data_IF_115806816479
#
_entry.id   IF_115806816479
#
_cell.length_a   1.000
_cell.length_b   1.000
_cell.length_c   1.000
_cell.angle_alpha   90.00
_cell.angle_beta   90.00
_cell.angle_gamma   90.00
#
_symmetry.space_group_name_H-M   'P 1'
#
loop_
_entity.id
_entity.type
_entity.pdbx_description
1 polymer ?
#
# COMPACT_ATOMS: atom_id res chain seq x y z
N UNK A 1 12.87 -49.89 -10.65
CA UNK A 1 13.53 -48.96 -10.29
C UNK A 1 14.19 -48.08 -9.97
N UNK A 2 14.25 -46.47 -10.21
CA UNK A 2 14.88 -45.70 -10.51
C UNK A 2 14.52 -44.71 -10.51
N UNK A 3 14.60 -42.80 -10.16
CA UNK A 3 14.24 -41.65 -10.57
C UNK A 3 12.53 -41.41 -9.60
N UNK A 4 12.66 -41.38 -8.48
CA UNK A 4 11.78 -40.08 -8.12
C UNK A 4 12.43 -39.71 -6.52
N UNK A 5 13.71 -38.79 -6.65
CA UNK A 5 14.18 -38.42 -5.76
C UNK A 5 15.03 -36.64 -7.04
N UNK A 6 14.19 -36.06 -7.24
CA UNK A 6 14.14 -34.30 -7.02
C UNK A 6 13.36 -33.61 -7.07
N UNK A 7 12.06 -33.78 -6.39
CA UNK A 7 10.96 -32.72 -5.67
C UNK A 7 11.15 -32.08 -4.58
N UNK A 8 12.24 -32.59 -3.83
CA UNK A 8 12.05 -31.96 -2.37
C UNK A 8 12.71 -31.43 -2.33
N UNK A 9 14.15 -30.96 -3.08
CA UNK A 9 14.59 -29.79 -2.99
C UNK A 9 14.66 -28.86 -3.19
N UNK A 10 13.52 -28.74 -4.25
CA UNK A 10 13.57 -26.70 -4.57
C UNK A 10 12.24 -26.53 -3.52
N UNK A 11 11.60 -27.14 -2.41
CA UNK A 11 10.64 -26.09 -1.66
C UNK A 11 11.79 -25.05 -0.47
N UNK A 12 12.85 -25.64 -0.23
CA UNK A 12 13.81 -24.72 0.60
C UNK A 12 14.23 -23.22 -0.29
N UNK A 13 14.47 -23.86 -1.60
CA UNK A 13 14.89 -22.75 -2.05
C UNK A 13 13.88 -21.79 -2.80
N UNK A 14 12.73 -21.93 -2.86
CA UNK A 14 11.80 -20.95 -3.23
C UNK A 14 11.27 -20.25 -2.17
N UNK A 15 11.37 -20.77 -0.47
CA UNK A 15 11.41 -20.62 0.39
C UNK A 15 12.19 -18.87 0.70
N UNK A 16 13.51 -19.53 0.40
CA UNK A 16 14.65 -18.79 0.59
C UNK A 16 14.60 -16.89 -0.55
N UNK A 17 14.24 -17.70 -1.63
CA UNK A 17 14.71 -16.84 -2.69
C UNK A 17 12.73 -15.46 -2.79
N UNK A 18 12.18 -15.92 -1.34
CA UNK A 18 10.98 -14.97 -1.31
C UNK A 18 11.63 -13.98 -0.22
N UNK A 19 12.42 -14.67 0.50
CA UNK A 19 13.34 -13.21 1.90
C UNK A 19 14.47 -12.42 1.15
N UNK A 20 14.09 -12.26 -0.28
CA UNK A 20 15.09 -10.89 -0.68
C UNK A 20 14.30 -10.07 -1.94
N UNK A 21 13.05 -9.30 -1.65
CA UNK A 21 12.44 -8.64 -1.90
C UNK A 21 13.25 -7.45 -1.94
N UNK A 22 13.72 -6.31 -2.61
CA UNK A 22 14.18 -5.04 -2.21
C UNK A 22 13.51 -4.42 -1.16
N UNK A 23 14.82 -3.94 -0.17
CA UNK A 23 14.54 -3.12 0.96
C UNK A 23 12.97 -2.09 0.78
N UNK A 24 12.08 -2.11 1.92
CA UNK A 24 11.26 -1.70 1.36
C UNK A 24 10.01 -1.94 0.29
N UNK A 25 9.45 -2.89 0.80
CA UNK A 25 7.76 -3.83 0.30
C UNK A 25 6.82 -3.88 1.33
N UNK A 26 5.68 -3.91 1.18
CA UNK A 26 4.71 -4.77 1.99
C UNK A 26 5.03 -6.45 1.65
N UNK A 27 5.10 -6.88 2.32
CA UNK A 27 4.77 -8.16 2.65
C UNK A 27 3.57 -8.82 1.84
N UNK A 28 3.60 -9.90 1.13
CA UNK A 28 2.75 -10.49 0.61
C UNK A 28 0.90 -11.01 1.38
N UNK A 29 1.16 -11.30 2.89
CA UNK A 29 0.19 -11.58 3.35
C UNK A 29 -0.22 -10.10 4.50
N UNK A 30 0.37 -9.39 3.86
CA UNK A 30 0.20 -7.48 5.05
C UNK A 30 -0.78 -7.15 3.50
N UNK A 31 -0.05 -7.15 2.29
CA UNK A 31 -0.55 -6.85 1.36
C UNK A 31 -2.60 -7.40 1.22
N UNK A 32 -2.55 -8.41 1.70
CA UNK A 32 -3.79 -9.29 1.52
C UNK A 32 -4.50 -8.39 2.48
N UNK A 33 -4.14 -8.42 3.76
CA UNK A 33 -4.85 -7.75 5.05
C UNK A 33 -5.23 -6.06 4.57
N UNK A 34 -4.07 -5.73 4.43
CA UNK A 34 -4.48 -4.16 3.63
C UNK A 34 -5.99 -4.05 2.74
N UNK A 35 -5.92 -4.80 1.41
CA UNK A 35 -7.13 -4.71 0.77
C UNK A 35 -8.38 -5.41 1.18
N UNK A 36 -8.58 -6.21 2.53
CA UNK A 36 -9.02 -6.89 3.17
C UNK A 36 -10.11 -5.64 3.78
N UNK A 37 -9.31 -4.66 5.02
CA UNK A 37 -9.85 -3.26 5.60
C UNK A 37 -10.30 -2.91 4.37
N UNK A 38 -9.74 -2.37 3.13
CA UNK A 38 -9.86 -1.64 1.88
C UNK A 38 -11.27 -2.38 1.58
N UNK A 39 -11.58 -3.55 1.32
CA UNK A 39 -12.73 -4.08 0.82
C UNK A 39 -13.82 -3.59 1.25
N UNK A 40 -13.71 -3.96 2.97
CA UNK A 40 -14.45 -3.57 4.09
C UNK A 40 -15.11 -2.31 3.82
N UNK A 41 -14.52 -1.25 3.84
CA UNK A 41 -14.66 0.26 3.79
C UNK A 41 -15.00 1.16 2.34
N UNK A 42 -15.16 0.88 1.62
CA UNK A 42 -15.18 1.28 0.41
C UNK A 42 -16.28 2.02 0.52
N UNK A 43 -16.82 3.19 0.05
CA UNK A 43 -18.08 3.94 0.45
C UNK A 43 -19.41 3.34 -0.65
N UNK A 44 -18.91 3.09 -2.06
CA UNK A 44 -19.65 2.55 -2.75
C UNK A 44 -20.42 1.63 -2.72
N UNK A 45 -22.01 1.21 -2.65
CA UNK A 45 -22.64 -0.17 -2.02
C UNK A 45 -22.75 -0.74 -3.08
N UNK A 46 -22.37 -0.36 -4.53
CA UNK A 46 -22.41 -1.73 -5.31
C UNK A 46 -20.67 -2.31 -5.55
N UNK A 47 -20.07 -1.85 -5.51
CA UNK A 47 -18.40 -1.50 -5.58
C UNK A 47 -18.33 -2.65 -3.81
N UNK A 48 -18.82 -2.35 -3.02
CA UNK A 48 -18.93 -3.20 -1.57
C UNK A 48 -19.73 -4.67 -2.18
N UNK A 49 -20.77 -4.80 -2.49
CA UNK A 49 -21.42 -6.02 -2.49
C UNK A 49 -20.72 -6.65 -3.69
N UNK A 50 -20.00 -6.38 -4.87
CA UNK A 50 -18.54 -7.37 -5.66
C UNK A 50 -17.23 -7.49 -4.40
N UNK A 51 -16.89 -6.84 -3.82
CA UNK A 51 -15.71 -7.11 -3.07
C UNK A 51 -16.12 -8.35 -1.71
N UNK A 52 -17.35 -7.86 -1.37
CA UNK A 52 -17.73 -8.80 -0.62
C UNK A 52 -18.14 -10.16 -1.15
N UNK A 53 -18.37 -10.41 -2.49
CA UNK A 53 -18.79 -11.42 -2.91
C UNK A 53 -17.27 -12.35 -3.79
N UNK A 54 -16.50 -11.65 -4.34
CA UNK A 54 -15.38 -11.85 -5.22
C UNK A 54 -13.84 -11.72 -4.30
N UNK A 55 -13.88 -12.27 -2.89
CA UNK A 55 -13.04 -11.95 -2.22
C UNK A 55 -11.93 -12.90 -2.80
N UNK A 56 -11.73 -14.09 -3.14
CA UNK A 56 -10.52 -14.61 -3.74
C UNK A 56 -10.30 -14.01 -4.82
N UNK A 57 -10.57 -13.10 -5.93
CA UNK A 57 -10.14 -12.22 -6.71
C UNK A 57 -9.56 -11.14 -6.41
N UNK A 58 -9.71 -10.71 -5.12
CA UNK A 58 -8.99 -9.27 -4.81
C UNK A 58 -7.53 -9.91 -4.06
N UNK A 59 -7.28 -10.91 -3.32
CA UNK A 59 -7.09 -11.29 -2.12
C UNK A 59 -5.39 -12.14 -3.42
N UNK A 60 -6.08 -12.98 -4.76
CA UNK A 60 -4.50 -12.84 -5.66
C UNK A 60 -3.94 -12.02 -6.34
N UNK A 61 -4.76 -10.92 -6.55
CA UNK A 61 -4.44 -9.60 -6.61
C UNK A 61 -3.50 -8.35 -6.14
N UNK A 62 -4.34 -8.82 -5.00
CA UNK A 62 -3.20 -7.85 -3.69
C UNK A 62 -2.04 -8.55 -3.67
N UNK A 63 -1.53 -9.75 -4.23
CA UNK A 63 -0.01 -10.06 -4.21
C UNK A 63 0.55 -10.66 -5.79
N UNK A 64 -0.22 -10.45 -6.88
CA UNK A 64 0.14 -10.56 -7.97
C UNK A 64 1.29 -9.91 -8.48
N UNK A 65 1.41 -9.05 -8.65
CA UNK A 65 2.75 -8.40 -9.04
C UNK A 65 4.11 -9.02 -8.39
N UNK A 66 4.18 -9.14 -7.29
CA UNK A 66 5.35 -9.73 -6.76
C UNK A 66 5.81 -11.09 -7.12
N UNK A 67 4.48 -12.04 -7.75
CA UNK A 67 5.28 -12.70 -8.58
C UNK A 67 6.33 -13.02 -9.46
N UNK A 68 5.91 -12.11 -10.33
CA UNK A 68 7.49 -12.28 -10.88
C UNK A 68 8.39 -12.37 -10.31
N UNK A 69 9.02 -11.45 -9.29
CA UNK A 69 10.29 -11.28 -9.23
C UNK A 69 11.40 -12.36 -8.79
N UNK A 70 10.53 -13.48 -8.40
CA UNK A 70 11.72 -14.87 -7.94
C UNK A 70 12.29 -15.60 -8.84
N UNK A 71 11.99 -14.75 -10.06
CA UNK A 71 12.11 -15.65 -11.39
C UNK A 71 12.62 -14.29 -12.58
N UNK A 72 12.36 -13.09 -11.82
CA UNK A 72 12.86 -12.16 -12.50
C UNK A 72 12.16 -11.53 -13.78
N UNK A 73 10.81 -11.67 -13.82
CA UNK A 73 9.46 -11.44 -14.87
C UNK A 73 9.69 -10.24 -15.08
N UNK A 74 9.77 -9.50 -16.42
CA UNK A 74 9.98 -8.45 -17.15
C UNK A 74 8.76 -7.73 -16.56
N UNK A 75 7.52 -8.14 -16.20
CA UNK A 75 6.08 -7.52 -15.80
C UNK A 75 6.13 -7.31 -14.44
N UNK A 76 7.16 -7.91 -13.15
CA UNK A 76 6.98 -7.59 -11.86
C UNK A 76 6.91 -6.24 -11.31
N UNK A 77 8.10 -5.89 -11.71
CA UNK A 77 7.96 -4.23 -11.29
C UNK A 77 7.00 -3.13 -12.18
N UNK A 78 7.36 -3.67 -13.04
CA UNK A 78 6.02 -2.43 -13.67
C UNK A 78 4.22 -2.47 -13.34
N UNK A 79 3.94 -3.87 -13.08
CA UNK A 79 2.76 -4.08 -12.17
C UNK A 79 2.17 -3.39 -11.21
N UNK A 80 3.66 -2.98 -10.82
CA UNK A 80 3.23 -1.84 -9.26
C UNK A 80 2.48 -0.55 -9.61
N UNK A 81 2.93 -0.11 -10.79
CA UNK A 81 2.61 1.25 -11.07
C UNK A 81 1.58 1.68 -11.80
N UNK A 82 1.19 2.99 -11.64
CA UNK A 82 -0.02 3.89 -12.16
C UNK A 82 -0.04 3.24 -13.87
N UNK A 83 0.97 3.23 -14.59
CA UNK A 83 0.71 2.79 -16.32
C UNK A 83 0.05 1.41 -16.03
N UNK A 84 0.19 0.28 -15.45
CA UNK A 84 -0.51 -0.71 -14.93
C UNK A 84 -1.64 -0.69 -14.65
N UNK A 85 -1.79 -0.03 -14.01
CA UNK A 85 -3.28 -0.03 -13.06
C UNK A 85 -4.36 0.77 -14.15
N UNK A 86 -3.31 2.00 -14.89
CA UNK A 86 -4.28 2.63 -16.27
C UNK A 86 -4.75 1.70 -17.08
N UNK A 87 -3.59 0.93 -17.78
CA UNK A 87 -4.32 -0.22 -18.83
C UNK A 87 -4.68 -1.35 -18.02
N UNK A 88 -5.11 -1.55 -17.36
CA UNK A 88 -5.66 -2.72 -16.80
C UNK A 88 -7.61 -2.09 -16.39
N UNK A 89 -7.94 -0.93 -16.12
CA UNK A 89 -8.62 -0.09 -15.70
C UNK A 89 -9.79 0.04 -17.35
N UNK A 90 -8.81 0.29 -18.43
CA UNK A 90 -8.94 -0.10 -19.68
C UNK A 90 -9.44 -1.09 -20.07
N UNK A 91 -8.68 -1.82 -19.86
CA UNK A 91 -9.08 -3.48 -20.29
C UNK A 91 -10.49 -3.94 -19.44
N UNK A 92 -10.78 -3.78 -18.10
CA UNK A 92 -12.36 -3.72 -17.45
C UNK A 92 -12.97 -2.98 -18.60
N UNK A 93 -12.85 -1.79 -18.51
CA UNK A 93 -13.77 -1.08 -19.52
C UNK A 93 -14.48 -2.01 -20.27
N UNK A 94 -13.24 -1.88 -21.41
CA UNK A 94 -13.25 -2.81 -22.70
C UNK A 94 -14.05 -4.21 -22.69
N UNK A 95 -13.96 -5.09 -21.62
CA UNK A 95 -14.53 -6.30 -21.56
C UNK A 95 -15.93 -6.36 -20.90
N UNK A 96 -16.10 -5.58 -19.82
CA UNK A 96 -17.16 -5.29 -18.95
C UNK A 96 -18.24 -4.32 -19.98
N UNK A 97 -18.13 -3.27 -20.49
CA UNK A 97 -18.91 -2.47 -21.33
C UNK A 97 -19.83 -1.77 -20.08
N UNK A 98 -19.76 -1.74 -19.08
CA UNK A 98 -20.39 -1.16 -18.01
C UNK A 98 -21.29 -2.31 -17.24
N UNK A 99 -21.17 -3.77 -17.61
CA UNK A 99 -21.51 -4.69 -16.87
C UNK A 99 -21.53 -5.08 -15.26
N UNK A 100 -20.67 -4.51 -14.76
CA UNK A 100 -20.09 -4.82 -13.91
C UNK A 100 -21.10 -4.65 -12.29
N UNK A 101 -21.98 -4.80 -12.12
CA UNK A 101 -23.05 -5.37 -11.40
C UNK A 101 -24.14 -6.44 -11.76
N UNK A 102 -23.32 -6.72 -12.98
CA UNK A 102 -24.57 -7.66 -13.69
C UNK A 102 -24.27 -8.73 -14.58
N UNK A 103 -22.87 -9.14 -14.52
CA UNK A 103 -22.12 -9.88 -14.81
C UNK A 103 -21.07 -10.52 -14.14
N UNK A 104 -21.22 -12.12 -13.88
CA UNK A 104 -20.37 -12.74 -12.80
C UNK A 104 -18.96 -12.77 -12.97
N UNK A 105 -18.50 -12.60 -14.31
CA UNK A 105 -16.75 -12.39 -14.52
C UNK A 105 -16.68 -11.11 -14.57
N UNK A 106 -17.10 -10.41 -14.23
CA UNK A 106 -16.66 -8.60 -14.70
C UNK A 106 -17.19 -7.93 -13.22
N UNK A 107 -17.79 -9.10 -12.42
CA UNK A 107 -17.48 -8.35 -11.33
C UNK A 107 -16.59 -9.36 -10.41
N UNK A 108 -15.51 -9.88 -10.58
CA UNK A 108 -14.35 -10.60 -10.69
C UNK A 108 -13.38 -10.01 -11.24
N UNK A 109 -13.58 -9.61 -12.34
CA UNK A 109 -12.33 -8.43 -12.95
C UNK A 109 -12.27 -7.16 -12.45
N UNK A 110 -13.23 -6.49 -11.69
CA UNK A 110 -13.34 -5.28 -11.05
C UNK A 110 -12.82 -5.34 -9.76
N UNK A 111 -13.23 -7.20 -8.54
CA UNK A 111 -12.23 -7.25 -7.68
C UNK A 111 -10.86 -7.38 -8.02
N UNK A 112 -10.70 -8.50 -8.80
CA UNK A 112 -8.82 -8.25 -9.28
C UNK A 112 -8.16 -7.05 -9.77
N UNK A 113 -9.03 -5.95 -10.03
CA UNK A 113 -8.44 -4.69 -10.41
C UNK A 113 -8.48 -3.70 -9.19
N UNK A 114 -9.11 -3.94 -8.10
CA UNK A 114 -8.95 -3.49 -6.63
C UNK A 114 -8.06 -3.75 -6.16
N UNK A 115 -7.59 -5.63 -6.16
CA UNK A 115 -6.67 -5.47 -5.59
C UNK A 115 -5.21 -5.63 -6.18
N UNK A 116 -4.67 -5.48 -7.34
CA UNK A 116 -4.08 -5.53 -8.19
C UNK A 116 -3.42 -3.82 -8.16
N UNK A 117 -4.08 -2.74 -7.90
CA UNK A 117 -4.53 -1.39 -7.83
C UNK A 117 -4.03 -0.87 -6.30
N UNK A 118 -4.37 -1.65 -5.88
CA UNK A 118 -4.03 -1.81 -3.87
C UNK A 118 -2.68 -1.99 -4.01
N UNK A 119 -2.15 -3.03 -4.29
CA UNK A 119 -1.10 -3.49 -4.05
C UNK A 119 0.42 -2.70 -4.10
N UNK A 120 0.66 -2.41 -5.30
CA UNK A 120 1.47 -0.93 -5.66
C UNK A 120 1.28 0.23 -4.91
N UNK A 121 -0.12 0.89 -4.53
CA UNK A 121 -0.27 1.61 -3.69
C UNK A 121 0.08 1.41 -2.04
N UNK A 122 0.30 0.40 -1.98
CA UNK A 122 0.55 0.20 -0.40
C UNK A 122 1.95 0.05 -0.25
N UNK A 123 3.01 -0.31 -1.03
CA UNK A 123 4.34 -0.15 -1.09
C UNK A 123 4.61 0.78 -1.14
N UNK A 124 3.66 1.63 -2.35
CA UNK A 124 4.33 3.17 -2.44
C UNK A 124 4.37 3.93 -0.39
N UNK A 125 3.09 3.67 -0.03
CA UNK A 125 3.29 4.04 1.29
C UNK A 125 4.02 3.44 2.50
N UNK A 126 3.94 2.16 2.89
CA UNK A 126 5.29 1.90 3.20
C UNK A 126 6.76 2.09 3.76
N UNK A 127 6.80 2.29 2.23
CA UNK A 127 8.37 2.43 1.72
C UNK A 127 8.42 4.51 1.90
N UNK A 128 7.32 5.19 2.18
CA UNK A 128 7.51 6.07 2.33
C UNK A 128 7.34 6.74 4.14
N UNK A 129 6.93 5.68 4.64
CA UNK A 129 6.42 5.85 6.03
C UNK A 129 7.21 5.02 7.30
N UNK A 130 6.48 3.88 7.04
CA UNK A 130 6.55 2.65 8.07
C UNK A 130 8.38 2.08 7.72
N UNK A 131 9.09 2.19 6.48
CA UNK A 131 9.88 1.47 6.51
C UNK A 131 10.99 2.34 6.90
N UNK A 132 11.15 3.39 6.47
CA UNK A 132 12.17 4.55 6.21
C UNK A 132 12.07 4.49 8.41
N UNK A 133 10.82 4.52 9.06
CA UNK A 133 10.90 4.59 10.68
C UNK A 133 11.42 3.27 11.14
N UNK A 134 11.01 2.11 10.41
CA UNK A 134 12.05 0.84 11.16
C UNK A 134 13.39 0.82 11.08
N UNK A 135 14.20 1.27 9.81
CA UNK A 135 15.03 1.49 9.39
C UNK A 135 15.97 2.47 10.37
N UNK A 136 15.11 3.60 11.01
CA UNK A 136 15.51 4.39 12.13
C UNK A 136 15.26 3.77 12.98
N UNK A 137 14.57 3.39 13.75
CA UNK A 137 14.70 3.13 15.14
C UNK A 137 15.39 1.95 15.40
N UNK A 138 14.83 0.82 14.24
CA UNK A 138 15.67 -0.77 14.33
C UNK A 138 17.21 -0.88 13.90
N UNK A 139 17.27 0.13 13.05
CA UNK A 139 18.76 -0.13 12.32
C UNK A 139 18.84 -1.08 10.95
N UNK A 140 17.64 -1.57 11.09
CA UNK A 140 17.42 -2.52 9.76
C UNK A 140 16.25 -3.05 9.02
N UNK A 141 16.08 -2.76 7.97
CA UNK A 141 14.66 -3.04 7.40
C UNK A 141 14.97 -3.84 6.24
N UNK A 142 15.90 -4.53 6.22
CA UNK A 142 16.38 -5.51 5.04
C UNK A 142 15.32 -6.62 4.71
N UNK A 143 14.65 -7.26 6.08
CA UNK A 143 13.72 -8.11 6.14
C UNK A 143 12.30 -7.63 6.62
N UNK A 144 12.15 -6.01 6.58
CA UNK A 144 10.75 -6.05 7.44
C UNK A 144 9.56 -6.26 6.48
N UNK A 145 9.68 -6.43 5.32
CA UNK A 145 8.66 -6.84 4.31
C UNK A 145 7.62 -8.27 4.98
N UNK A 146 9.18 -9.29 5.12
CA UNK A 146 8.76 -10.65 5.17
C UNK A 146 8.29 -11.03 6.93
N UNK A 147 9.11 -9.86 8.09
CA UNK A 147 8.61 -10.68 8.96
C UNK A 147 7.47 -9.61 9.65
N UNK A 148 7.30 -8.66 8.97
CA UNK A 148 5.53 -8.04 9.11
C UNK A 148 4.96 -9.35 8.77
N UNK A 149 4.57 -9.64 7.85
CA UNK A 149 3.54 -10.71 7.24
C UNK A 149 3.83 -12.24 8.07
N UNK A 150 4.93 -12.47 8.90
CA UNK A 150 5.12 -13.31 9.97
C UNK A 150 4.21 -12.70 11.08
N UNK A 151 4.13 -11.39 11.38
CA UNK A 151 3.68 -10.53 12.56
C UNK A 151 2.24 -10.83 12.32
N UNK A 152 1.64 -10.06 10.94
CA UNK A 152 0.21 -10.68 10.73
C UNK A 152 -0.27 -11.56 10.84
N UNK A 153 0.06 -12.70 10.47
CA UNK A 153 0.15 -14.16 10.80
C UNK A 153 -0.02 -14.43 11.93
N UNK A 154 0.83 -14.50 12.81
CA UNK A 154 0.98 -14.69 14.15
C UNK A 154 -0.67 -14.12 14.88
N UNK A 155 -0.38 -12.56 15.25
CA UNK A 155 -1.40 -12.02 15.88
C UNK A 155 -2.82 -12.39 15.51
N UNK A 156 -2.79 -12.58 14.00
CA UNK A 156 -4.64 -12.28 13.66
C UNK A 156 -5.26 -13.58 12.94
N UNK A 157 -4.28 -15.21 13.36
CA UNK A 157 -5.06 -16.68 13.14
C UNK A 157 -5.82 -16.32 11.86
N UNK A 158 -5.24 -16.07 10.67
CA UNK A 158 -5.57 -16.00 9.52
C UNK A 158 -5.65 -16.92 8.67
N UNK A 159 -6.47 -18.29 8.61
CA UNK A 159 -6.34 -18.66 7.66
C UNK A 159 -7.61 -18.53 6.13
N UNK A 160 -7.85 -17.34 6.31
CA UNK A 160 -8.32 -16.02 5.64
C UNK A 160 -7.54 -16.07 4.43
N UNK A 161 -6.20 -15.91 4.55
CA UNK A 161 -5.41 -15.26 3.42
C UNK A 161 -4.89 -16.59 2.33
N UNK A 162 -5.33 -17.43 2.32
CA UNK A 162 -5.15 -18.56 1.56
C UNK A 162 -6.27 -19.19 0.68
N UNK A 163 -6.52 -18.58 -0.43
CA UNK A 163 -7.55 -18.05 -1.15
C UNK A 163 -7.55 -20.09 -1.26
N UNK A 164 -9.00 -20.54 -1.27
CA UNK A 164 -9.62 -21.68 -0.99
C UNK A 164 -9.26 -22.29 -3.11
N UNK A 165 -9.56 -21.20 -4.14
CA UNK A 165 -9.49 -20.91 -4.90
C UNK A 165 -8.89 -19.82 -5.60
N UNK A 166 -7.20 -19.53 -6.29
CA UNK A 166 -6.93 -18.81 -6.48
C UNK A 166 -7.61 -18.42 -8.28
N UNK A 167 -8.11 -17.11 -8.27
CA UNK A 167 -8.57 -16.59 -9.79
C UNK A 167 -7.53 -15.93 -10.36
N UNK A 168 -7.15 -16.11 -11.30
CA UNK A 168 -6.03 -15.42 -12.40
C UNK A 168 -6.78 -15.08 -14.17
N UNK A 169 -7.06 -13.76 -14.02
CA UNK A 169 -7.73 -13.45 -15.56
C UNK A 169 -6.53 -13.32 -16.26
N UNK A 170 -5.84 -14.27 -16.33
CA UNK A 170 -4.42 -14.76 -17.26
C UNK A 170 -4.53 -13.80 -18.55
N UNK A 171 -6.07 -14.09 -19.52
CA UNK A 171 -5.97 -13.05 -20.47
C UNK A 171 -6.24 -11.52 -20.33
N UNK A 172 -6.29 -11.30 -19.50
CA UNK A 172 -7.08 -9.81 -19.31
C UNK A 172 -5.96 -9.27 -18.75
N UNK A 173 -5.40 -9.89 -17.78
CA UNK A 173 -3.78 -9.52 -17.30
C UNK A 173 -2.57 -9.11 -18.77
N UNK A 174 -2.48 -9.97 -19.66
CA UNK A 174 -1.89 -10.12 -20.69
C UNK A 174 -2.42 -9.04 -21.47
N UNK A 175 -3.67 -8.95 -22.25
CA UNK A 175 -4.31 -7.59 -22.95
C UNK A 175 -4.29 -6.34 -21.78
N UNK A 176 -3.72 -6.09 -20.79
CA UNK A 176 -3.37 -5.05 -20.12
C UNK A 176 -2.02 -4.78 -20.44
N UNK A 177 -1.24 -5.60 -20.04
CA UNK A 177 -0.07 -6.13 -20.87
C UNK A 177 0.45 -5.01 -22.31
N UNK A 178 -0.47 -5.57 -23.11
CA UNK A 178 -0.09 -5.49 -24.36
C UNK A 178 -0.62 -3.79 -24.80
N UNK A 179 -1.26 -3.06 -23.63
CA UNK A 179 -1.88 -1.90 -23.63
C UNK A 179 -0.47 -0.73 -23.45
N UNK A 180 0.58 -1.34 -22.97
CA UNK A 180 1.69 -0.25 -22.78
C UNK A 180 2.51 -0.97 -23.30
N UNK A 181 4.35 0.25 -23.06
CA UNK A 181 5.48 -0.10 -23.99
C UNK A 181 6.08 -1.20 -23.10
N UNK A 182 5.74 -2.26 -23.05
CA UNK A 182 6.36 -2.96 -22.35
C UNK A 182 6.00 -4.51 -23.35
N UNK A 183 7.14 -5.16 -23.63
CA UNK A 183 7.75 -6.37 -24.72
C UNK A 183 7.77 -7.29 -23.70
N UNK A 184 7.52 -8.32 -24.19
CA UNK A 184 8.18 -9.69 -23.40
C UNK A 184 7.21 -10.77 -22.41
N UNK A 185 5.97 -10.19 -22.02
CA UNK A 185 4.96 -10.58 -20.99
C UNK A 185 4.85 -11.83 -21.75
N UNK A 186 4.30 -13.08 -21.29
CA UNK A 186 3.50 -14.07 -22.06
C UNK A 186 3.09 -14.67 -20.46
N UNK A 187 1.85 -15.48 -21.56
CA UNK A 187 0.58 -16.34 -20.12
C UNK A 187 1.20 -17.15 -19.69
N UNK A 188 2.81 -17.64 -20.33
CA UNK A 188 3.04 -18.93 -19.12
C UNK A 188 3.93 -18.35 -17.58
N UNK A 189 4.32 -16.90 -18.23
CA UNK A 189 5.32 -15.97 -17.07
C UNK A 189 4.14 -15.47 -16.12
N UNK A 190 3.17 -15.28 -16.34
CA UNK A 190 1.74 -14.86 -15.72
C UNK A 190 1.19 -15.88 -14.77
N UNK A 191 1.30 -17.53 -15.06
CA UNK A 191 0.37 -17.95 -14.71
C UNK A 191 2.04 -18.60 -13.82
N UNK A 192 2.78 -19.04 -13.63
CA UNK A 192 4.48 -19.67 -13.06
C UNK A 192 4.02 -18.34 -11.94
N UNK A 193 3.88 -17.39 -12.06
CA UNK A 193 4.00 -15.83 -11.35
C UNK A 193 2.91 -16.34 -10.23
N UNK A 194 1.65 -16.62 -10.70
CA UNK A 194 0.75 -16.59 -10.03
C UNK A 194 0.50 -17.86 -9.07
N UNK A 195 1.29 -19.12 -9.46
CA UNK A 195 1.30 -20.12 -8.80
C UNK A 195 2.55 -19.82 -7.80
N UNK A 196 3.38 -19.30 -7.82
CA UNK A 196 4.45 -19.23 -6.88
C UNK A 196 4.27 -18.27 -5.50
N UNK A 197 3.60 -17.54 -6.16
CA UNK A 197 2.83 -16.45 -5.07
C UNK A 197 1.87 -17.19 -4.18
N UNK A 198 1.11 -17.96 -4.62
CA UNK A 198 -0.32 -18.90 -4.21
C UNK A 198 0.53 -20.23 -2.93
N UNK A 199 1.76 -20.64 -3.75
CA UNK A 199 2.79 -21.41 -3.16
C UNK A 199 3.62 -20.55 -1.85
N UNK A 200 3.78 -19.64 -1.76
CA UNK A 200 4.69 -18.39 -1.13
C UNK A 200 4.16 -18.57 0.18
N UNK A 201 2.42 -17.62 0.20
CA UNK A 201 1.59 -17.63 1.14
C UNK A 201 1.32 -18.46 1.98
N UNK A 202 0.95 -19.85 1.54
CA UNK A 202 1.31 -21.43 2.18
C UNK A 202 2.75 -21.62 3.02
N UNK A 203 3.68 -21.13 2.35
CA UNK A 203 5.05 -21.47 2.84
C UNK A 203 4.94 -20.09 4.15
N UNK A 204 5.46 -19.38 4.11
CA UNK A 204 5.04 -18.63 5.45
C UNK A 204 4.25 -18.89 6.64
N UNK A 205 3.02 -19.37 6.19
CA UNK A 205 2.13 -20.12 7.13
C UNK A 205 2.89 -21.04 8.16
N UNK A 206 3.69 -22.01 7.56
CA UNK A 206 4.33 -23.44 8.08
C UNK A 206 5.33 -22.54 8.85
N UNK A 207 6.14 -21.66 8.31
CA UNK A 207 7.08 -20.96 9.04
C UNK A 207 7.21 -19.97 10.13
N UNK A 208 6.14 -19.23 10.12
CA UNK A 208 5.80 -18.31 11.19
C UNK A 208 5.86 -18.98 12.30
N UNK A 209 5.35 -20.17 13.14
CA UNK A 209 5.53 -20.68 14.42
C UNK A 209 7.09 -20.82 14.79
N UNK A 210 7.90 -20.93 13.66
CA UNK A 210 9.68 -20.98 14.02
C UNK A 210 10.34 -20.22 14.22
N UNK A 211 9.68 -18.99 13.16
CA UNK A 211 10.61 -17.77 13.29
C UNK A 211 9.91 -16.21 14.18
N UNK A 212 9.10 -16.77 14.53
CA UNK A 212 7.94 -15.56 14.75
C UNK A 212 9.28 -14.70 15.85
N UNK A 213 9.58 -15.51 16.76
CA UNK A 213 10.59 -14.97 18.10
C UNK A 213 11.40 -14.68 17.94
N UNK A 214 11.74 -15.02 16.79
CA UNK A 214 13.90 -14.43 16.45
C UNK A 214 13.32 -13.20 15.61
N UNK A 215 12.28 -12.86 15.04
CA UNK A 215 12.13 -12.26 14.13
C UNK A 215 11.51 -10.68 14.57
N UNK A 216 10.51 -10.93 15.74
CA UNK A 216 10.01 -9.78 16.75
C UNK A 216 11.52 -9.21 17.56
N UNK A 217 12.23 -10.45 17.80
CA UNK A 217 13.05 -9.42 18.01
C UNK A 217 14.13 -9.08 17.84
N UNK A 218 14.11 -9.05 16.50
CA UNK A 218 15.42 -8.33 15.31
C UNK A 218 14.56 -6.95 15.03
N UNK A 219 13.12 -6.90 14.82
CA UNK A 219 12.95 -5.47 14.75
C UNK A 219 11.70 -5.30 15.68
N UNK A 220 11.91 -5.01 16.90
CA UNK A 220 11.17 -4.94 17.92
C UNK A 220 9.83 -3.36 17.72
N UNK A 221 10.68 -2.56 17.27
CA UNK A 221 9.61 -1.72 16.83
C UNK A 221 8.86 -2.31 15.44
N UNK A 222 9.48 -2.41 14.82
CA UNK A 222 8.18 -2.99 13.73
C UNK A 222 7.42 -4.10 14.04
N UNK A 223 7.39 -4.73 14.91
CA UNK A 223 6.66 -5.56 15.06
C UNK A 223 5.66 -5.32 16.86
N UNK A 224 6.47 -3.89 17.26
CA UNK A 224 5.37 -3.27 17.85
C UNK A 224 4.56 -2.11 17.40
N UNK A 225 4.68 -1.79 16.03
CA UNK A 225 3.96 -0.85 15.59
C UNK A 225 3.61 -1.28 13.55
N UNK A 226 3.54 -2.56 13.79
CA UNK A 226 2.90 -2.41 11.89
C UNK A 226 1.55 -2.38 11.45
N UNK A 227 0.96 -2.77 13.15
CA UNK A 227 -0.97 -2.56 12.64
C UNK A 227 -1.00 -1.02 12.72
N UNK A 228 -0.71 -0.39 13.78
CA UNK A 228 -1.06 1.57 13.91
C UNK A 228 -0.25 2.64 13.38
N UNK A 229 0.80 1.97 13.23
CA UNK A 229 1.58 3.19 12.50
C UNK A 229 1.14 4.01 11.00
N UNK A 230 1.45 5.15 11.46
CA UNK A 230 1.59 5.81 9.47
C UNK A 230 2.11 4.61 8.81
N UNK A 231 1.85 4.08 8.15
CA UNK A 231 1.88 3.02 6.96
C UNK A 231 2.22 1.61 7.30
N UNK A 232 1.54 1.88 7.99
CA UNK A 232 0.89 0.43 8.84
C UNK A 232 -0.45 -0.29 8.61
N UNK A 233 -0.92 -1.22 8.84
CA UNK A 233 -1.95 -1.98 8.10
C UNK A 233 -3.06 -1.45 8.59
N UNK A 234 -3.70 -0.48 9.37
CA UNK A 234 -4.80 -0.20 9.98
C UNK A 234 -5.04 1.08 8.67
N UNK A 235 -3.89 2.14 8.83
CA UNK A 235 -3.30 3.39 8.19
C UNK A 235 -3.81 3.26 6.84
N UNK A 236 -3.08 2.15 6.11
CA UNK A 236 -2.74 1.76 5.13
C UNK A 236 -3.79 1.50 4.41
N UNK A 237 -5.04 0.39 4.88
CA UNK A 237 -6.01 -0.62 4.71
C UNK A 237 -6.90 0.62 4.77
N UNK A 238 -6.85 1.82 5.58
CA UNK A 238 -7.96 2.45 5.14
C UNK A 238 -7.96 3.54 4.09
N UNK A 239 -6.92 3.45 4.10
CA UNK A 239 -6.44 4.68 2.57
C UNK A 239 -6.38 3.86 0.81
N UNK A 240 -6.34 2.25 1.00
CA UNK A 240 -6.50 1.56 0.13
C UNK A 240 -8.40 1.25 -0.20
N UNK A 241 -9.20 1.70 0.84
CA UNK A 241 -10.50 1.92 0.47
C UNK A 241 -10.68 3.04 -0.58
N UNK A 242 -10.29 4.36 -0.08
CA UNK A 242 -9.84 5.66 -1.41
C UNK A 242 -9.62 5.38 -2.43
N UNK A 243 -8.67 4.50 -2.63
CA UNK A 243 -8.11 4.25 -3.74
C UNK A 243 -8.81 3.14 -4.33
N UNK A 244 -10.06 2.10 -4.03
CA UNK A 244 -10.45 1.44 -4.39
C UNK A 244 -12.05 2.10 -5.06
N UNK A 245 -12.21 3.45 -4.34
CA UNK A 245 -13.44 4.20 -4.83
C UNK A 245 -13.16 5.12 -5.88
N UNK A 246 -11.69 5.53 -5.89
CA UNK A 246 -11.33 5.88 -7.25
C UNK A 246 -11.44 5.38 -8.31
N UNK A 247 -10.39 3.81 -8.34
CA UNK A 247 -10.79 3.52 -9.98
C UNK A 247 -12.19 2.85 -10.09
N UNK A 248 -13.24 2.47 -9.19
CA UNK A 248 -14.64 2.62 -9.22
C UNK A 248 -14.86 3.78 -10.33
N UNK A 249 -14.55 5.10 -9.64
CA UNK A 249 -15.27 6.10 -10.19
C UNK A 249 -15.11 5.97 -11.75
N UNK A 250 -14.15 5.79 -11.94
CA UNK A 250 -12.99 5.35 -13.25
C UNK A 250 -13.76 4.38 -14.53
N UNK A 251 -14.11 3.20 -13.56
CA UNK A 251 -15.63 1.95 -14.50
C UNK A 251 -16.27 2.70 -14.84
N UNK A 252 -16.54 3.55 -13.70
CA UNK A 252 -18.28 4.44 -14.17
C UNK A 252 -18.09 5.26 -15.07
N UNK A 253 -17.01 6.22 -14.98
CA UNK A 253 -17.19 7.29 -15.87
C UNK A 253 -17.67 8.28 -15.11
N UNK A 254 -17.69 8.32 -13.63
CA UNK A 254 -18.53 9.40 -12.10
C UNK A 254 -16.94 10.59 -12.08
N UNK A 255 -17.62 11.56 -11.62
CA UNK A 255 -16.45 12.29 -10.44
C UNK A 255 -15.69 11.43 -10.15
N UNK A 256 -14.17 11.78 -9.81
CA UNK A 256 -13.43 10.83 -8.96
C UNK A 256 -13.94 11.34 -7.37
N UNK A 257 -13.95 10.85 -5.97
CA UNK A 257 -13.76 10.74 -5.27
C UNK A 257 -13.22 12.44 -4.58
N UNK A 258 -14.08 13.28 -3.37
CA UNK A 258 -13.17 14.48 -3.27
C UNK A 258 -11.84 13.99 -2.09
N UNK A 259 -11.22 15.42 -2.10
CA UNK A 259 -9.40 15.36 -2.06
C UNK A 259 -10.08 15.15 -0.40
N UNK A 260 -10.54 15.06 0.51
CA UNK A 260 -11.02 15.07 1.74
C UNK A 260 -10.53 14.14 2.63
N UNK A 261 -10.74 13.21 1.34
CA UNK A 261 -10.27 11.52 1.62
C UNK A 261 -8.63 11.17 1.75
N UNK A 262 -7.71 12.10 1.37
CA UNK A 262 -6.28 11.99 1.01
C UNK A 262 -5.60 11.83 3.06
N UNK A 263 -4.79 11.79 2.78
CA UNK A 263 -4.24 11.37 4.73
C UNK A 263 -3.20 12.26 4.77
N UNK A 264 -3.09 13.30 4.90
CA UNK A 264 -2.18 14.16 5.49
C UNK A 264 -0.95 13.32 6.95
N UNK A 265 0.30 13.63 6.41
CA UNK A 265 0.81 13.18 7.71
C UNK A 265 2.18 14.59 7.30
N UNK A 266 1.86 15.28 8.77
CA UNK A 266 1.43 14.66 10.15
C UNK A 266 -0.32 14.96 9.92
N UNK A 267 -1.31 13.94 10.81
CA UNK A 267 -2.54 14.28 10.41
C UNK A 267 -2.83 15.96 10.59
N UNK A 268 -4.34 16.24 9.82
CA UNK A 268 -4.60 17.31 10.65
C UNK A 268 -4.74 17.97 11.89
N UNK A 269 -4.56 19.20 12.71
CA UNK A 269 -4.61 19.09 13.88
C UNK A 269 -3.44 18.56 14.82
N UNK A 270 -2.69 18.50 14.33
CA UNK A 270 -1.54 17.22 14.92
C UNK A 270 -0.11 18.06 16.12
N UNK A 271 -0.24 17.83 16.83
CA UNK A 271 0.50 18.68 17.56
C UNK A 271 1.78 17.63 18.32
N UNK A 272 2.80 18.58 18.86
CA UNK A 272 4.29 17.97 19.24
C UNK A 272 5.22 17.32 18.19
N UNK A 273 4.67 18.02 16.68
CA UNK A 273 5.70 17.56 15.37
C UNK A 273 7.30 17.82 15.80
N UNK A 274 8.12 17.37 15.69
CA UNK A 274 9.65 17.80 15.55
C UNK A 274 9.73 18.94 14.66
N UNK A 275 10.83 19.09 15.36
CA UNK A 275 11.38 20.44 14.51
C UNK A 275 12.27 20.03 13.89
N UNK A 276 13.16 19.48 13.65
CA UNK A 276 14.61 18.82 13.28
C UNK A 276 15.34 17.65 13.30
N UNK A 277 14.12 16.92 13.70
CA UNK A 277 14.62 15.10 13.87
C UNK A 277 14.94 14.26 12.46
N UNK A 278 15.56 13.53 12.42
CA UNK A 278 15.98 12.72 11.19
C UNK A 278 14.53 12.88 10.23
N UNK A 279 14.79 12.77 8.66
CA UNK A 279 13.70 12.62 8.00
C UNK A 279 12.48 11.85 8.12
N UNK A 280 11.90 11.01 9.21
CA UNK A 280 10.54 10.34 8.82
C UNK A 280 10.29 11.42 10.16
N UNK A 281 10.66 11.89 11.40
CA UNK A 281 9.65 13.04 12.35
C UNK A 281 9.09 13.93 11.71
N UNK A 282 9.94 14.54 11.02
CA UNK A 282 9.58 15.75 10.28
C UNK A 282 8.83 15.83 9.01
N UNK A 283 8.60 14.68 8.55
CA UNK A 283 7.93 14.90 6.93
C UNK A 283 6.96 15.05 6.99
N UNK A 284 6.35 15.81 6.16
CA UNK A 284 5.07 16.64 5.84
C UNK A 284 4.99 15.87 4.45
N UNK A 285 3.79 15.65 3.90
CA UNK A 285 2.97 14.88 3.30
C UNK A 285 1.34 14.58 3.16
N UNK A 286 0.68 13.70 2.11
CA UNK A 286 -0.15 13.04 1.87
C UNK A 286 -0.18 12.15 1.20
N UNK A 287 -1.05 10.67 1.74
CA UNK A 287 -1.52 9.84 0.89
C UNK A 287 -2.65 10.21 0.40
N UNK A 288 -2.71 10.06 -1.20
CA UNK A 288 -3.29 10.43 -2.46
C UNK A 288 -3.94 9.22 -3.08
N UNK A 289 -5.63 8.94 -3.18
CA UNK A 289 -6.05 7.78 -3.48
C UNK A 289 -5.89 8.11 -5.14
N UNK A 290 -5.47 8.57 -5.51
CA UNK A 290 -4.94 8.85 -7.05
C UNK A 290 -3.26 9.33 -7.31
N UNK A 291 -2.73 8.80 -8.43
CA UNK A 291 -1.50 9.62 -8.45
C UNK A 291 -1.30 10.98 -9.20
N UNK A 292 -0.63 11.62 -8.51
CA UNK A 292 -0.11 13.06 -9.12
C UNK A 292 0.94 12.88 -10.17
N UNK A 293 1.37 13.84 -10.97
CA UNK A 293 2.00 13.99 -11.61
C UNK A 293 3.18 14.51 -10.62
N UNK A 294 4.21 14.27 -10.56
CA UNK A 294 5.52 14.99 -9.26
C UNK A 294 6.04 16.31 -10.02
N UNK A 295 6.10 16.72 -11.52
CA UNK A 295 6.61 18.01 -11.93
C UNK A 295 5.10 19.14 -11.33
N UNK A 296 4.41 18.82 -11.25
CA UNK A 296 2.87 19.63 -11.13
C UNK A 296 3.03 19.66 -9.60
N UNK A 297 3.76 19.18 -8.85
CA UNK A 297 3.94 19.23 -7.51
C UNK A 297 5.51 20.05 -6.90
N UNK A 298 5.20 21.60 -6.81
CA UNK A 298 6.60 22.49 -6.44
C UNK A 298 6.29 23.61 -5.23
N UNK A 299 7.17 24.18 -5.25
CA UNK A 299 7.24 25.32 -4.17
C UNK A 299 5.80 26.53 -4.99
N UNK A 300 5.27 26.64 -6.08
CA UNK A 300 4.05 27.37 -6.27
C UNK A 300 2.58 26.86 -6.45
N UNK A 301 2.68 25.31 -6.24
CA UNK A 301 1.51 24.34 -5.75
C UNK A 301 1.42 24.00 -4.27
N UNK A 302 2.40 23.76 -3.61
CA UNK A 302 2.52 23.08 -2.40
C UNK A 302 3.35 23.91 -1.51
N UNK A 303 2.73 24.75 -0.88
CA UNK A 303 3.50 25.54 0.84
C UNK A 303 2.98 25.55 1.90
N UNK A 304 4.27 25.37 2.49
CA UNK A 304 4.23 25.30 4.36
C UNK A 304 4.51 26.44 4.74
N UNK A 305 3.64 26.93 5.53
CA UNK A 305 3.81 28.68 5.75
C UNK A 305 3.41 28.24 7.41
N UNK A 306 4.25 29.49 8.17
CA UNK A 306 4.55 30.15 9.83
C UNK A 306 3.14 30.90 9.72
N UNK A 307 2.77 31.19 11.32
CA UNK A 307 1.69 32.22 11.63
C UNK A 307 1.54 33.43 10.68
N UNK A 308 3.31 33.91 9.61
CA UNK A 308 3.60 34.99 9.48
C UNK A 308 3.57 35.26 7.76
N UNK A 309 3.20 34.18 7.47
CA UNK A 309 3.22 33.76 5.93
C UNK A 309 4.46 33.83 5.24
N UNK A 310 5.56 32.81 5.95
CA UNK A 310 6.66 33.03 5.88
C UNK A 310 6.85 31.34 4.88
N UNK A 311 6.93 31.15 4.12
CA UNK A 311 7.23 29.91 3.36
C UNK A 311 8.43 28.74 3.69
N UNK A 312 8.10 27.61 4.41
CA UNK A 312 9.42 27.21 4.24
C UNK A 312 9.14 26.22 3.26
N UNK A 313 11.08 26.45 2.92
CA UNK A 313 11.45 25.72 1.34
C UNK A 313 12.08 24.23 1.99
N UNK A 314 11.58 23.71 1.21
CA UNK A 314 12.15 21.95 1.24
C UNK A 314 12.19 21.08 0.32
N UNK A 315 12.24 19.77 0.18
CA UNK A 315 12.76 18.84 -1.16
C UNK A 315 11.77 18.13 -1.15
N UNK A 316 10.91 17.99 -2.37
CA UNK A 316 9.86 16.65 -2.22
C UNK A 316 11.07 15.21 -3.08
N UNK A 317 10.03 14.68 -2.30
CA UNK A 317 10.25 13.04 -2.55
C UNK A 317 9.40 12.21 -2.79
N UNK A 318 9.22 11.87 -3.96
CA UNK A 318 8.47 11.00 -4.31
C UNK A 318 8.77 9.70 -5.03
N UNK A 319 8.56 8.29 -4.90
CA UNK A 319 8.76 7.06 -6.06
C UNK A 319 7.89 6.88 -7.07
N UNK A 320 8.49 7.00 -8.15
CA UNK A 320 8.02 6.95 -9.32
C UNK A 320 7.94 5.51 -10.26
N UNK A 321 7.54 4.55 -10.49
CA UNK A 321 8.23 3.83 -11.97
C UNK A 321 9.22 4.11 -12.94
N UNK A 322 10.40 3.38 -12.52
CA UNK A 322 11.64 4.03 -13.21
C UNK A 322 11.46 3.83 -14.86
N UNK A 323 10.71 2.90 -15.52
CA UNK A 323 10.59 3.14 -16.66
C UNK A 323 9.43 4.18 -17.72
N UNK A 324 9.04 4.34 -16.73
CA UNK A 324 7.74 5.89 -17.43
C UNK A 324 8.34 7.01 -17.83
N UNK A 325 7.82 7.58 -18.89
CA UNK A 325 8.14 8.87 -19.29
C UNK A 325 7.39 9.74 -18.50
N UNK A 326 7.06 9.16 -18.37
CA UNK A 326 5.70 10.04 -17.26
C UNK A 326 5.49 10.15 -15.97
N UNK A 327 6.44 10.08 -14.88
CA UNK A 327 5.94 9.21 -13.83
C UNK A 327 5.09 9.94 -13.15
N UNK A 328 4.52 8.90 -12.17
CA UNK A 328 3.32 9.75 -11.56
C UNK A 328 3.65 8.91 -9.87
N UNK A 329 3.03 8.98 -8.67
CA UNK A 329 3.55 8.29 -7.28
C UNK A 329 2.00 8.79 -6.79
N UNK A 330 1.42 7.66 -5.73
CA UNK A 330 0.25 8.20 -4.80
C UNK A 330 1.06 8.75 -3.32
N UNK A 331 2.12 8.94 -3.19
CA UNK A 331 2.81 9.61 -1.80
C UNK A 331 3.42 10.63 -2.35
N UNK A 332 2.54 11.74 -1.74
CA UNK A 332 3.93 12.73 -1.93
C UNK A 332 4.70 13.02 -0.91
N UNK A 333 5.51 13.38 -0.67
CA UNK A 333 6.52 13.98 0.47
C UNK A 333 7.62 14.92 0.57
N UNK A 334 7.72 15.80 1.43
CA UNK A 334 8.07 16.92 1.38
C UNK A 334 8.70 17.29 2.77
N UNK A 335 10.27 17.28 2.66
CA UNK A 335 11.26 17.60 3.84
C UNK A 335 11.56 19.14 3.66
N UNK A 336 11.41 19.59 5.11
CA UNK A 336 11.95 21.36 4.90
C UNK A 336 13.47 21.51 5.20
N UNK A 337 14.08 22.06 4.76
CA UNK A 337 15.63 22.77 4.08
C UNK A 337 15.90 22.97 5.42
N UNK A 338 15.15 24.00 6.59
CA UNK A 338 15.10 24.46 7.62
C UNK A 338 14.77 23.98 8.70
N UNK A 339 15.11 24.03 9.97
CA UNK A 339 14.89 23.45 10.87
C UNK A 339 12.99 23.80 11.49
N UNK A 340 12.33 23.70 11.85
CA UNK A 340 11.04 24.03 11.70
C UNK A 340 10.53 25.12 12.97
N UNK A 341 9.95 26.13 13.33
CA UNK A 341 10.12 27.13 14.94
C UNK A 341 9.38 26.49 15.80
N UNK A 342 9.87 26.15 16.91
CA UNK A 342 9.40 25.36 18.17
C UNK A 342 7.87 26.30 18.54
N UNK A 343 7.10 25.19 19.18
CA UNK A 343 5.97 25.61 19.47
C UNK A 343 5.06 27.31 18.49
N UNK A 344 5.44 26.11 16.96
CA UNK A 344 4.27 27.09 16.00
C UNK A 344 3.18 26.67 15.41
N UNK A 345 2.66 26.57 14.93
CA UNK A 345 1.79 26.38 13.99
C UNK A 345 1.71 26.56 12.78
N UNK A 346 2.28 25.87 11.74
CA UNK A 346 2.14 25.30 10.46
C UNK A 346 0.82 25.29 9.90
N UNK A 347 0.77 25.61 8.39
CA UNK A 347 -0.13 25.55 7.44
C UNK A 347 0.57 24.96 6.41
N UNK A 348 -0.45 23.64 5.60
CA UNK A 348 0.23 23.17 4.56
C UNK A 348 -1.28 23.78 3.42
N UNK A 349 -0.41 23.98 2.30
CA UNK A 349 -1.64 24.32 1.27
C UNK A 349 -1.52 23.38 0.04
N UNK A 350 -2.13 22.76 -0.71
CA UNK A 350 -2.07 21.96 -2.32
C UNK A 350 -3.33 23.20 -3.08
N UNK A 351 -2.54 23.82 -4.11
CA UNK A 351 -2.96 24.52 -4.71
C UNK A 351 -3.81 23.99 -6.48
N UNK A 352 -4.48 23.99 -6.46
CA UNK A 352 -5.76 23.55 -7.87
C UNK A 352 -5.13 23.52 -9.03
N UNK A 353 -3.55 23.63 -9.17
CA UNK A 353 -2.94 23.69 -10.35
C UNK A 353 -1.64 22.53 -9.90
N UNK A 354 -1.79 22.22 -8.88
CA UNK A 354 -1.15 20.30 -8.82
C UNK A 354 -2.22 19.39 -9.67
N UNK A 355 -1.64 18.26 -10.40
CA UNK A 355 -2.38 17.82 -11.38
C UNK A 355 -2.64 16.26 -11.29
N UNK A 356 -3.16 15.56 -11.11
CA UNK A 356 -3.22 14.13 -11.05
C UNK A 356 -2.95 13.41 -13.06
N UNK A 357 -2.54 12.23 -12.50
CA UNK A 357 -2.08 11.09 -13.83
C UNK A 357 -3.25 11.66 -14.94
N UNK A 358 -4.06 12.41 -14.93
CA UNK A 358 -5.69 12.15 -16.04
C UNK A 358 -5.67 13.72 -16.64
N UNK A 359 -3.91 14.40 -16.32
CA UNK A 359 -4.28 15.93 -16.40
C UNK A 359 -5.34 16.77 -15.62
N UNK A 360 -6.12 15.82 -14.61
CA UNK A 360 -7.38 16.81 -13.92
C UNK A 360 -6.47 17.21 -12.77
N UNK A 361 -6.93 18.50 -12.02
CA UNK A 361 -6.81 19.30 -10.74
C UNK A 361 -6.90 18.17 -9.81
N UNK A 362 -5.74 17.98 -9.16
CA UNK A 362 -5.47 16.89 -7.87
C UNK A 362 -6.69 17.41 -6.74
N UNK A 363 -6.37 18.57 -6.66
CA UNK A 363 -7.49 19.28 -5.53
C UNK A 363 -8.29 20.07 -5.70
N UNK A 364 -9.49 19.87 -6.23
CA UNK A 364 -10.02 21.18 -6.93
C UNK A 364 -10.59 22.44 -6.05
N UNK A 365 -10.14 23.30 -6.15
CA UNK A 365 -10.49 23.94 -5.04
C UNK A 365 -9.45 24.31 -4.14
N UNK A 366 -8.40 23.68 -4.07
CA UNK A 366 -7.42 23.50 -3.59
C UNK A 366 -7.76 22.47 -1.91
N UNK A 367 -6.70 22.06 -1.09
CA UNK A 367 -7.03 21.56 0.12
C UNK A 367 -5.69 22.17 1.01
N UNK A 368 -5.64 21.73 2.27
CA UNK A 368 -5.39 22.18 3.75
C UNK A 368 -5.09 22.14 4.65
N UNK A 369 -4.40 21.83 5.49
CA UNK A 369 -4.59 21.24 6.75
C UNK A 369 -3.75 22.06 7.78
N UNK A 370 -3.47 21.62 8.62
CA UNK A 370 -2.23 22.14 9.94
C UNK A 370 -1.87 21.47 10.81
N UNK A 371 -0.97 21.87 11.20
CA UNK A 371 0.08 21.40 12.72
C UNK A 371 0.47 22.22 13.41
N UNK A 372 1.16 21.62 14.54
CA UNK A 372 1.96 22.59 15.70
C UNK A 372 3.12 21.52 15.80
N UNK A 373 4.38 21.71 15.78
CA UNK A 373 5.75 22.04 16.32
C UNK A 373 5.44 21.40 17.58
N UNK A 374 5.71 20.41 18.46
CA UNK A 374 6.49 20.35 19.42
C UNK A 374 7.83 21.85 20.24
N UNK A 375 7.75 21.56 21.38
CA UNK A 375 8.85 23.18 22.37
C UNK A 375 10.16 22.61 21.59
N UNK A 376 11.10 23.29 22.27
CA UNK A 376 12.68 22.71 21.95
C UNK A 376 12.65 21.76 21.77
N UNK A 377 13.35 21.25 20.89
CA UNK A 377 14.34 19.37 21.42
C UNK A 377 15.13 19.47 21.88
N UNK A 378 15.22 18.26 22.93
CA UNK A 378 16.00 18.65 24.12
C UNK A 378 17.08 18.67 23.61
N UNK A 379 18.49 19.17 23.89
CA UNK A 379 19.87 19.05 23.89
C UNK A 379 20.37 18.16 24.44
N UNK A 380 20.20 17.05 24.07
CA UNK A 380 20.60 15.35 24.19
C UNK A 380 19.69 14.84 24.41
N UNK A 381 20.06 13.08 23.77
CA UNK A 381 19.36 11.68 24.15
C UNK A 381 18.00 12.32 22.68
N UNK A 382 18.81 11.24 21.75
CA UNK A 382 18.29 10.90 21.08
C UNK A 382 17.80 9.29 21.37
N UNK A 383 16.70 8.90 21.57
CA UNK A 383 15.78 7.91 21.73
C UNK A 383 14.32 8.34 22.52
N UNK A 384 13.52 7.98 21.04
CA UNK A 384 12.01 7.88 21.55
C UNK A 384 11.35 8.42 20.96
N UNK A 385 10.18 7.69 20.24
CA UNK A 385 9.34 7.81 19.10
C UNK A 385 8.18 9.29 19.59
N UNK A 386 8.47 10.53 18.81
CA UNK A 386 7.50 11.12 19.33
C UNK A 386 5.97 11.23 19.87
N UNK A 387 5.46 12.15 20.92
CA UNK A 387 4.20 12.24 21.40
C UNK A 387 3.18 12.07 19.94
N UNK A 388 3.53 12.78 18.66
CA UNK A 388 2.52 12.72 17.49
C UNK A 388 2.08 11.45 17.29
N UNK A 389 2.70 10.34 17.77
CA UNK A 389 2.49 8.70 17.29
C UNK A 389 1.52 8.43 18.33
N UNK A 390 1.29 8.45 19.42
CA UNK A 390 0.29 8.46 20.53
C UNK A 390 -1.04 8.83 20.04
N UNK A 391 -1.31 9.62 19.50
CA UNK A 391 -2.93 10.14 19.00
C UNK A 391 -3.10 8.83 17.62
N UNK A 392 -2.29 8.30 17.18
CA UNK A 392 -3.04 6.79 16.73
C UNK A 392 -3.01 5.78 17.46
N UNK A 393 -2.60 5.45 18.47
CA UNK A 393 -2.95 4.72 19.66
C UNK A 393 -3.73 4.49 20.57
N UNK A 394 -4.71 5.62 20.64
CA UNK A 394 -5.54 5.93 21.63
C UNK A 394 -7.15 5.48 21.43
N UNK A 395 -7.03 4.70 19.92
CA UNK A 395 -8.50 4.15 19.62
C UNK A 395 -8.43 2.81 19.38
N UNK A 396 -7.53 1.94 19.52
CA UNK A 396 -7.69 0.81 19.16
C UNK A 396 -7.16 -0.58 20.43
N UNK A 397 -7.24 -0.44 21.72
CA UNK A 397 -7.27 -1.47 22.62
C UNK A 397 -8.74 -2.41 22.62
N UNK A 398 -9.73 -2.12 22.18
CA UNK A 398 -10.75 -3.02 21.82
C UNK A 398 -10.61 -3.45 20.27
N UNK A 399 -9.91 -3.11 19.71
CA UNK A 399 -10.12 -3.95 18.15
C UNK A 399 -9.04 -4.99 18.11
N UNK A 400 -7.82 -5.08 19.06
CA UNK A 400 -7.44 -6.68 18.42
C UNK A 400 -8.09 -7.72 18.82
N UNK A 401 -9.26 -7.72 20.07
CA UNK A 401 -10.15 -8.74 20.28
C UNK A 401 -11.43 -8.74 19.57
N UNK A 402 -11.76 -8.07 18.55
CA UNK A 402 -12.75 -7.97 18.20
C UNK A 402 -13.12 -8.90 16.35
N UNK A 403 -12.02 -8.65 15.71
CA UNK A 403 -11.95 -9.42 14.05
C UNK A 403 -11.82 -10.65 14.49
N UNK A 404 -10.93 -11.27 15.81
CA UNK A 404 -11.29 -12.73 15.74
C UNK A 404 -12.48 -13.45 16.10
N UNK A 405 -13.75 -12.70 16.24
CA UNK A 405 -14.71 -13.12 16.49
C UNK A 405 -15.88 -13.08 15.13
N UNK A 406 -16.06 -12.41 14.18
CA UNK A 406 -16.81 -12.12 13.42
C UNK A 406 -17.22 -13.02 11.97
N UNK A 407 -16.01 -14.42 12.37
CA UNK A 407 -16.48 -15.27 10.91
C UNK A 407 -16.08 -16.94 11.35
N UNK A 408 -16.94 -17.15 12.34
CA UNK A 408 -17.07 -18.42 12.86
C UNK A 408 -18.23 -19.33 12.09
N UNK A 409 -18.59 -19.04 10.75
CA UNK A 409 -19.48 -20.14 10.37
C UNK A 409 -18.76 -19.83 8.36
N UNK A 410 -18.75 -20.87 8.18
CA UNK A 410 -19.68 -21.30 7.06
C UNK A 410 -18.76 -22.86 6.46
N UNK A 411 -19.23 -23.98 6.71
CA UNK A 411 -19.13 -24.86 6.53
C UNK A 411 -18.38 -25.46 5.20
N UNK A 412 -17.88 -26.70 4.69
CA UNK A 412 -17.05 -26.85 3.91
C UNK A 412 -17.86 -27.96 3.26
N UNK A 413 -18.20 -27.35 2.00
CA UNK A 413 -19.18 -28.17 0.66
C UNK A 413 -17.99 -27.72 -0.05
N UNK A 414 -17.99 -29.04 -0.89
CA UNK A 414 -17.42 -29.13 -2.54
C UNK A 414 -18.27 -29.13 -3.70
N UNK A 415 -18.42 -28.06 -4.13
CA UNK A 415 -18.64 -28.01 -5.43
C UNK A 415 -17.73 -27.25 -6.26
#
# INVERSE_FOLDING_TARGET
MKGHRTALAALPAILVALGSAPAGASGIATHMFHAEIGAANVEDPDLRAILAANREAWISAASFPDGGYPVDYVWAEPAHWAPFANAYTEQVKSVCQGRYTTDAYCEKLVAHLMGAVGHGFEDQVVDALLGPKILEVDGDDSNADFYIDLFVLHDFDRDAFVPRRWFVPIYDLLAAFDRMPLAGVDRQQLWVGATLIAWGNVGERIIEPLLIDSTSAELPFAYANYYDYPGGVTYIGEATAHLFDYYWSRLNDTAAPRPDVFRPFPPDGAVDVATNRPETDTQIGLVLDRPFVPASVNSTTFHVTDPTNHQVLGVFHHRTSPTSEEPTSHMLRFSPRETLLPNTLYTVTVDEDATDELGASLVPGGYSWTFTTGGPAPTGDLVGPSEVFKHYARGTGAMRATHGSVFRGIGLGVE
#
